data_IF_467162065249
#
_entry.id   IF_467162065249
#
_cell.length_a   1.000
_cell.length_b   1.000
_cell.length_c   1.000
_cell.angle_alpha   90.00
_cell.angle_beta   90.00
_cell.angle_gamma   90.00
#
_symmetry.space_group_name_H-M   'P 1'
#
loop_
_entity.id
_entity.type
_entity.pdbx_description
1 polymer ?
#
# COMPACT_ATOMS: atom_id res chain seq x y z
N UNK A 1 7.83 -20.95 8.40
CA UNK A 1 6.49 -20.78 7.97
C UNK A 1 5.84 -19.25 8.87
N UNK A 2 5.52 -18.31 7.98
CA UNK A 2 4.92 -17.12 8.03
C UNK A 2 3.51 -17.37 8.66
N UNK A 3 3.22 -16.51 10.10
CA UNK A 3 2.01 -16.45 10.80
C UNK A 3 0.20 -16.34 9.60
N UNK A 4 -0.25 -16.41 9.43
CA UNK A 4 -1.74 -15.53 8.58
C UNK A 4 -1.72 -14.21 9.21
N UNK A 5 -1.64 -13.25 8.46
CA UNK A 5 -1.99 -11.86 8.60
C UNK A 5 -3.32 -11.84 10.01
N UNK A 6 -4.21 -12.91 9.32
CA UNK A 6 -5.29 -12.81 10.22
C UNK A 6 -5.03 -13.04 11.83
N UNK A 7 -3.82 -13.82 11.98
CA UNK A 7 -3.84 -14.49 13.80
C UNK A 7 -2.87 -12.73 13.96
N UNK A 8 -2.56 -12.34 13.74
CA UNK A 8 -1.49 -11.00 13.85
C UNK A 8 -2.65 -9.54 14.28
N UNK A 9 -3.52 -9.52 13.18
CA UNK A 9 -4.24 -8.50 13.67
C UNK A 9 -5.34 -8.66 14.78
N UNK A 10 -5.15 -7.55 15.58
CA UNK A 10 -6.09 -7.44 17.12
C UNK A 10 -7.77 -6.89 17.43
N UNK A 11 -8.39 -6.61 16.04
CA UNK A 11 -9.58 -5.94 15.60
C UNK A 11 -10.32 -6.57 14.95
N UNK A 12 -11.54 -7.11 14.83
CA UNK A 12 -12.12 -7.97 13.99
C UNK A 12 -12.50 -7.39 12.09
N UNK A 13 -12.64 -5.96 12.44
CA UNK A 13 -12.95 -4.67 11.57
C UNK A 13 -11.44 -4.82 10.58
N UNK A 14 -10.37 -4.87 11.40
CA UNK A 14 -9.57 -5.29 10.60
C UNK A 14 -9.45 -6.60 9.35
N UNK A 15 -9.43 -7.52 10.04
CA UNK A 15 -9.82 -8.74 9.88
C UNK A 15 -10.54 -9.01 8.77
N UNK A 16 -11.86 -8.14 8.83
CA UNK A 16 -12.86 -7.80 7.88
C UNK A 16 -12.09 -7.62 6.87
N UNK A 17 -11.40 -6.34 6.58
CA UNK A 17 -10.94 -5.26 5.53
C UNK A 17 -10.04 -6.03 5.03
N UNK A 18 -9.07 -6.94 5.81
CA UNK A 18 -7.93 -7.62 5.42
C UNK A 18 -8.66 -8.70 4.03
N UNK A 19 -10.11 -9.26 4.34
CA UNK A 19 -10.10 -10.19 3.42
C UNK A 19 -10.82 -9.95 2.40
N UNK A 20 -11.77 -8.28 2.32
CA UNK A 20 -12.24 -8.18 1.32
C UNK A 20 -11.07 -7.28 0.44
N UNK A 21 -10.05 -6.96 0.68
CA UNK A 21 -8.71 -6.62 -0.09
C UNK A 21 -8.40 -7.88 -0.80
N UNK A 22 -8.08 -9.11 -0.26
CA UNK A 22 -7.22 -9.85 -0.91
C UNK A 22 -8.80 -10.54 -2.25
N UNK A 23 -10.42 -10.41 -1.87
CA UNK A 23 -11.15 -10.47 -3.16
C UNK A 23 -11.19 -9.02 -4.69
N UNK A 24 -10.60 -8.47 -3.63
CA UNK A 24 -10.69 -6.94 -4.47
C UNK A 24 -9.32 -7.46 -4.94
N UNK A 25 -8.26 -7.57 -4.87
CA UNK A 25 -7.00 -7.58 -5.20
C UNK A 25 -7.06 -9.12 -6.30
N UNK A 26 -7.92 -10.23 -6.23
CA UNK A 26 -8.03 -11.03 -6.96
C UNK A 26 -8.73 -10.47 -8.33
N UNK A 27 -9.88 -9.97 -8.17
CA UNK A 27 -10.97 -9.39 -9.19
C UNK A 27 -10.36 -8.35 -10.16
N UNK A 28 -9.01 -7.48 -9.41
CA UNK A 28 -8.38 -6.57 -10.14
C UNK A 28 -7.58 -7.42 -11.26
N UNK A 29 -6.85 -8.73 -10.66
CA UNK A 29 -5.69 -9.01 -11.43
C UNK A 29 -6.16 -10.15 -12.15
N UNK A 30 -7.27 -10.63 -12.15
CA UNK A 30 -8.35 -11.22 -13.04
C UNK A 30 -8.45 -10.59 -14.62
N UNK A 31 -8.96 -9.32 -14.37
CA UNK A 31 -9.23 -8.02 -15.38
C UNK A 31 -7.76 -7.72 -16.02
N UNK A 32 -6.75 -7.35 -15.52
CA UNK A 32 -5.59 -6.48 -15.54
C UNK A 32 -4.29 -7.10 -14.86
N UNK A 33 -3.88 -8.11 -15.55
CA UNK A 33 -2.66 -8.86 -15.00
C UNK A 33 -1.17 -7.97 -14.59
N UNK A 34 -1.59 -6.98 -15.20
CA UNK A 34 -0.29 -5.80 -15.59
C UNK A 34 -0.87 -4.52 -14.33
N UNK A 35 -1.86 -4.50 -13.76
CA UNK A 35 -2.02 -4.10 -12.46
C UNK A 35 -1.05 -3.81 -12.28
N UNK A 36 -0.28 -2.33 -11.38
CA UNK A 36 0.46 -2.63 -10.37
C UNK A 36 0.10 -1.88 -8.95
N UNK A 37 -0.22 -2.70 -8.23
CA UNK A 37 -0.35 -2.46 -6.63
C UNK A 37 0.80 -1.89 -5.88
N UNK A 38 0.62 -0.09 -5.34
CA UNK A 38 1.30 0.48 -4.62
C UNK A 38 0.75 1.23 -3.14
N UNK A 39 1.42 1.79 -2.90
CA UNK A 39 0.42 2.31 -1.63
C UNK A 39 1.13 1.91 -0.14
N UNK A 40 0.49 2.43 0.66
CA UNK A 40 0.72 1.34 2.26
C UNK A 40 -0.02 -0.01 1.59
N UNK A 41 -1.20 -0.69 0.99
CA UNK A 41 -1.66 -2.43 1.16
C UNK A 41 -0.01 -2.69 0.75
N UNK A 42 0.47 -2.34 -0.53
CA UNK A 42 1.47 -2.90 -1.00
C UNK A 42 2.95 -2.97 -0.27
N UNK A 43 2.74 -2.07 0.61
CA UNK A 43 4.03 -2.05 1.38
C UNK A 43 3.45 -3.34 2.84
N UNK A 44 2.24 -3.45 3.23
CA UNK A 44 2.09 -3.99 4.01
C UNK A 44 1.75 -6.06 3.70
N UNK A 45 1.37 -5.99 2.49
CA UNK A 45 1.08 -7.08 1.86
C UNK A 45 2.55 -7.96 1.02
N UNK A 46 3.35 -7.27 0.28
CA UNK A 46 4.31 -7.30 -0.44
C UNK A 46 5.50 -7.34 0.53
N UNK A 47 5.76 -6.69 1.46
CA UNK A 47 6.91 -6.09 2.06
C UNK A 47 6.66 -6.31 3.54
N UNK A 48 6.51 -7.17 4.13
CA UNK A 48 6.01 -7.54 5.18
C UNK A 48 5.47 -6.69 6.27
N UNK A 49 4.88 -5.52 5.63
CA UNK A 49 5.03 -3.98 6.46
C UNK A 49 4.49 -4.58 8.01
N UNK A 50 4.60 -3.90 9.00
CA UNK A 50 3.85 -4.08 10.29
C UNK A 50 2.80 -3.46 10.83
N UNK A 51 2.72 -2.16 9.58
CA UNK A 51 1.28 -1.29 9.97
C UNK A 51 0.27 -1.58 9.40
N UNK A 52 -0.93 -2.21 9.73
CA UNK A 52 -2.42 -1.79 9.15
C UNK A 52 -2.99 -0.80 7.94
N UNK A 53 -3.30 -1.27 6.59
CA UNK A 53 -3.64 0.15 5.58
C UNK A 53 -4.98 -0.81 4.92
N UNK A 54 -5.94 0.02 5.10
CA UNK A 54 -7.18 -0.10 4.74
C UNK A 54 -7.46 -0.09 2.73
N UNK A 55 -7.20 1.53 2.11
CA UNK A 55 -7.21 1.70 0.71
C UNK A 55 -6.42 0.45 -0.04
N UNK A 56 -6.60 0.74 -1.28
CA UNK A 56 -6.15 0.04 -1.99
C UNK A 56 -5.78 0.70 -3.49
N UNK A 57 -4.58 0.95 -3.44
CA UNK A 57 -3.94 1.80 -4.84
C UNK A 57 -3.31 1.29 -5.57
N UNK A 58 -3.82 1.45 -7.10
CA UNK A 58 -3.65 0.94 -8.36
C UNK A 58 -2.52 1.51 -9.09
N UNK A 59 -1.50 1.50 -10.42
CA UNK A 59 -1.33 1.91 -11.43
C UNK A 59 -2.00 0.67 -12.29
N UNK A 60 -2.71 1.64 -13.35
CA UNK A 60 -3.40 0.71 -14.82
C UNK A 60 -3.94 1.59 -15.51
N UNK A 61 -3.78 0.89 -16.94
CA UNK A 61 -4.05 2.06 -17.60
C UNK A 61 -5.49 1.21 -18.46
N UNK A 62 -5.74 0.12 -18.40
CA UNK A 62 -6.73 -0.23 -18.80
C UNK A 62 -7.82 -0.82 -17.98
N UNK A 63 -7.99 -0.93 -16.57
CA UNK A 63 -9.24 -1.29 -15.59
C UNK A 63 -10.63 0.06 -15.81
N UNK A 64 -9.78 1.62 -16.20
CA UNK A 64 -11.09 1.96 -16.37
C UNK A 64 -11.81 1.87 -18.30
N UNK A 65 -11.69 0.99 -18.89
CA UNK A 65 -12.17 0.36 -20.28
C UNK A 65 -13.21 -0.41 -19.76
N UNK A 66 -12.41 -1.31 -18.73
CA UNK A 66 -12.93 -2.77 -18.21
C UNK A 66 -13.85 -2.53 -17.18
N UNK A 67 -14.63 -1.54 -17.12
CA UNK A 67 -15.46 -1.05 -15.73
C UNK A 67 -16.54 -1.83 -15.81
N UNK A 68 -17.32 -2.11 -16.65
CA UNK A 68 -18.77 -2.98 -16.93
C UNK A 68 -17.98 -4.64 -16.29
N UNK A 69 -16.87 -4.83 -17.26
CA UNK A 69 -16.29 -6.00 -16.73
C UNK A 69 -15.82 -6.36 -15.08
N UNK A 70 -15.06 -5.36 -14.58
CA UNK A 70 -14.98 -5.08 -13.16
C UNK A 70 -16.17 -5.24 -12.03
N UNK A 71 -17.21 -4.89 -12.82
CA UNK A 71 -18.61 -4.38 -11.79
C UNK A 71 -19.25 -5.64 -11.64
N UNK A 72 -19.55 -6.68 -13.21
CA UNK A 72 -19.70 -8.11 -13.13
C UNK A 72 -19.01 -8.93 -12.32
N UNK A 73 -17.86 -8.81 -12.19
CA UNK A 73 -16.96 -10.12 -11.91
C UNK A 73 -16.91 -9.21 -10.41
N UNK A 74 -16.63 -8.31 -9.73
CA UNK A 74 -16.73 -8.11 -8.32
C UNK A 74 -18.25 -8.59 -8.00
N UNK A 75 -19.35 -8.34 -8.89
CA UNK A 75 -20.83 -9.03 -8.31
C UNK A 75 -20.41 -10.31 -8.18
N UNK A 76 -19.93 -11.07 -9.13
CA UNK A 76 -19.66 -12.90 -9.18
C UNK A 76 -19.09 -13.54 -8.25
N UNK A 77 -18.15 -12.30 -7.72
CA UNK A 77 -17.73 -12.52 -6.49
C UNK A 77 -18.31 -12.26 -5.03
N UNK A 78 -19.75 -11.41 -5.19
CA UNK A 78 -20.35 -11.47 -3.95
C UNK A 78 -19.70 -10.00 -3.50
N UNK A 79 -19.21 -8.56 -4.23
CA UNK A 79 -18.66 -7.94 -3.83
C UNK A 79 -19.92 -6.47 -4.87
N UNK A 80 -20.19 -5.43 -3.89
CA UNK A 80 -20.96 -4.75 -4.29
C UNK A 80 -19.92 -3.20 -4.70
N UNK A 81 -20.26 -2.79 -5.92
CA UNK A 81 -19.31 -1.87 -6.12
C UNK A 81 -20.34 -0.58 -5.80
N UNK A 82 -20.23 0.26 -4.72
CA UNK A 82 -21.45 0.90 -4.28
C UNK A 82 -21.72 2.77 -5.19
N UNK A 83 -19.86 2.34 -5.36
CA UNK A 83 -19.78 4.07 -6.27
C UNK A 83 -18.32 3.33 -6.94
N UNK A 84 -18.33 4.00 -8.59
CA UNK A 84 -17.47 4.23 -9.54
C UNK A 84 -17.45 5.43 -9.91
N UNK A 85 -16.55 6.00 -9.67
CA UNK A 85 -16.40 7.72 -10.36
C UNK A 85 -14.70 7.92 -11.05
N UNK A 86 -14.87 8.83 -11.97
CA UNK A 86 -13.49 9.10 -13.02
C UNK A 86 -13.41 10.47 -12.95
N UNK A 87 -12.30 10.90 -12.19
CA UNK A 87 -11.85 12.43 -12.69
C UNK A 87 -10.53 12.23 -13.17
N UNK A 88 -10.64 13.13 -14.47
CA UNK A 88 -8.90 13.36 -14.58
C UNK A 88 -8.21 11.90 -15.26
N UNK A 89 -7.13 11.53 -14.05
CA UNK A 89 -6.47 10.39 -14.63
C UNK A 89 -6.97 9.33 -13.58
N UNK A 90 -7.62 10.02 -12.30
CA UNK A 90 -7.89 8.80 -11.01
C UNK A 90 -9.19 8.15 -11.60
N UNK A 91 -9.34 6.44 -11.39
CA UNK A 91 -11.01 5.93 -10.95
C UNK A 91 -10.73 5.96 -9.61
N UNK A 92 -12.00 6.40 -8.97
CA UNK A 92 -12.26 5.84 -7.52
C UNK A 92 -13.46 5.27 -7.49
N UNK A 93 -13.31 4.10 -6.56
CA UNK A 93 -14.10 3.01 -6.80
C UNK A 93 -14.59 2.45 -4.80
N UNK A 94 -16.09 2.98 -4.45
CA UNK A 94 -16.10 2.04 -3.01
C UNK A 94 -16.55 0.63 -3.50
N UNK A 95 -16.61 -0.05 -2.36
CA UNK A 95 -16.41 -1.80 -3.18
C UNK A 95 -16.66 -2.58 -1.98
N UNK A 96 -17.73 -3.14 -1.03
CA UNK A 96 -18.57 -3.35 -0.42
C UNK A 96 -18.63 -4.97 -0.28
N UNK A 97 -18.55 -6.16 1.11
CA UNK A 97 -19.05 -6.88 1.13
C UNK A 97 -20.93 -7.25 1.40
N UNK A 98 -21.34 -5.91 1.70
CA UNK A 98 -22.36 -5.84 2.30
C UNK A 98 -22.17 -5.50 3.80
N UNK A 99 -20.66 -5.59 4.47
CA UNK A 99 -20.71 -5.69 5.84
C UNK A 99 -19.43 -4.64 6.07
N UNK A 100 -18.25 -4.60 5.57
CA UNK A 100 -17.38 -3.92 5.39
C UNK A 100 -16.83 -3.47 4.08
N UNK A 101 -16.64 -2.02 3.72
CA UNK A 101 -16.18 -1.55 2.51
C UNK A 101 -15.04 -0.90 2.77
N UNK A 102 -14.53 -0.50 1.72
CA UNK A 102 -12.82 0.45 0.89
C UNK A 102 -13.17 0.79 -0.16
N UNK A 103 -12.00 1.42 0.06
CA UNK A 103 -11.63 2.55 -1.18
C UNK A 103 -10.91 1.75 -2.29
N UNK A 104 -10.96 1.95 -3.59
CA UNK A 104 -10.47 1.50 -4.67
C UNK A 104 -9.89 2.91 -5.49
N UNK A 105 -8.78 2.95 -5.96
CA UNK A 105 -8.54 4.41 -6.06
C UNK A 105 -7.01 3.74 -7.65
N UNK A 106 -7.64 4.16 -8.86
CA UNK A 106 -6.86 3.66 -10.03
C UNK A 106 -6.20 4.67 -10.66
N UNK A 107 -4.90 5.22 -10.61
CA UNK A 107 -4.36 5.80 -11.95
C UNK A 107 -4.02 5.54 -12.82
N UNK A 108 -5.29 5.88 -14.09
CA UNK A 108 -5.12 5.24 -15.40
C UNK A 108 -4.33 5.60 -16.21
N UNK A 109 -3.56 6.99 -15.89
CA UNK A 109 -2.84 7.69 -17.30
C UNK A 109 -1.37 7.03 -16.34
N UNK A 110 -0.82 6.57 -15.52
CA UNK A 110 0.70 6.48 -15.16
C UNK A 110 0.94 5.27 -15.59
N UNK A 111 2.01 5.13 -16.41
CA UNK A 111 2.90 3.76 -16.96
C UNK A 111 3.47 3.71 -15.88
N UNK A 112 4.10 3.30 -14.88
CA UNK A 112 5.28 2.51 -14.27
C UNK A 112 6.02 1.35 -14.56
N UNK A 113 6.81 1.27 -14.13
CA UNK A 113 7.88 0.20 -14.04
C UNK A 113 7.42 -0.64 -12.53
N UNK A 114 7.50 -1.78 -13.05
CA UNK A 114 6.97 -2.85 -11.67
C UNK A 114 8.29 -4.21 -11.98
N UNK A 115 7.84 -4.37 -10.87
CA UNK A 115 8.13 -6.15 -10.19
C UNK A 115 7.51 -6.80 -9.87
N UNK A 116 7.63 -8.43 -9.59
CA UNK A 116 7.05 -9.24 -9.24
C UNK A 116 7.18 -9.56 -7.68
N UNK A 117 5.87 -9.36 -6.98
CA UNK A 117 6.35 -9.60 -5.53
C UNK A 117 5.29 -10.82 -4.99
N UNK A 118 5.68 -11.42 -3.99
CA UNK A 118 4.71 -12.18 -3.39
C UNK A 118 3.63 -11.48 -2.92
N UNK A 119 2.14 -11.57 -3.37
CA UNK A 119 1.00 -10.76 -2.00
C UNK A 119 0.35 -11.33 -0.84
N UNK A 120 0.85 -11.00 0.18
CA UNK A 120 -0.03 -12.67 1.57
C UNK A 120 -0.81 -12.29 1.67
N UNK A 121 -1.82 -13.01 1.54
CA UNK A 121 -3.23 -12.85 1.77
C UNK A 121 -3.26 -12.57 3.16
N UNK A 122 -4.71 -12.70 3.60
CA UNK A 122 -4.95 -12.96 5.05
C UNK A 122 -4.75 -13.81 5.88
N UNK A 123 -5.78 -15.33 4.73
CA UNK A 123 -5.03 -16.72 4.85
C UNK A 123 -4.22 -16.98 5.39
N UNK A 124 -2.56 -16.44 5.04
CA UNK A 124 -1.34 -16.64 4.64
C UNK A 124 -1.18 -17.70 3.54
N UNK A 125 -1.96 -17.50 2.21
CA UNK A 125 -1.36 -17.82 1.37
C UNK A 125 -0.95 -16.59 0.47
N UNK A 126 -0.54 -17.06 -0.57
CA UNK A 126 0.49 -15.90 -1.35
C UNK A 126 -0.32 -16.03 -2.84
N UNK A 127 -0.37 -14.67 -3.60
CA UNK A 127 -0.58 -14.49 -4.78
C UNK A 127 0.68 -13.56 -5.63
N UNK A 128 1.30 -14.00 -6.85
CA UNK A 128 2.61 -12.90 -7.50
C UNK A 128 1.36 -12.05 -8.19
N UNK A 129 1.83 -10.85 -7.74
CA UNK A 129 1.39 -9.75 -8.18
C UNK A 129 2.54 -8.74 -8.92
N UNK A 130 2.18 -7.97 -9.85
CA UNK A 130 3.16 -6.99 -9.84
C UNK A 130 2.99 -5.42 -9.06
N UNK A 131 4.19 -4.94 -8.37
CA UNK A 131 4.20 -4.09 -7.76
C UNK A 131 5.24 -2.77 -7.79
N UNK A 132 5.48 -1.70 -6.95
CA UNK A 132 6.62 -0.71 -7.36
C UNK A 132 7.91 -1.48 -6.57
N UNK A 133 9.07 -1.60 -7.26
CA UNK A 133 9.88 -1.44 -5.88
C UNK A 133 10.23 -1.32 -4.46
N UNK A 134 10.98 -1.66 -3.68
CA UNK A 134 11.26 0.04 -2.26
C UNK A 134 11.42 1.20 -2.99
N UNK A 135 12.45 1.74 -3.82
CA UNK A 135 13.12 2.30 -4.32
C UNK A 135 12.08 3.15 -4.82
N UNK A 136 11.35 3.18 -5.55
CA UNK A 136 10.07 3.61 -6.11
C UNK A 136 9.10 3.99 -5.03
N UNK A 137 8.72 3.06 -4.33
CA UNK A 137 7.48 3.33 -2.97
C UNK A 137 8.29 4.35 -2.25
N UNK A 138 10.05 4.01 -1.75
CA UNK A 138 10.03 5.17 -0.95
C UNK A 138 10.18 6.37 -1.70
N UNK A 139 9.98 6.72 -2.79
CA UNK A 139 10.28 7.80 -4.07
C UNK A 139 8.36 8.62 -3.61
N UNK A 140 7.88 7.50 -3.90
CA UNK A 140 6.40 8.16 -3.38
C UNK A 140 6.02 8.44 -2.05
N UNK A 141 6.44 7.67 -0.83
CA UNK A 141 6.38 8.33 0.33
C UNK A 141 7.33 9.59 0.70
N UNK A 142 8.40 9.72 0.28
CA UNK A 142 9.26 11.08 0.15
C UNK A 142 7.96 12.32 0.04
N UNK A 143 7.40 12.05 -1.26
CA UNK A 143 6.28 13.03 -1.82
C UNK A 143 5.52 13.26 -0.74
N UNK A 144 4.62 12.17 -0.51
CA UNK A 144 3.28 12.22 0.41
C UNK A 144 3.74 12.99 1.68
N UNK A 145 5.33 12.62 2.56
CA UNK A 145 5.63 12.98 3.85
C UNK A 145 5.70 14.51 3.27
N UNK A 146 6.31 14.98 2.29
CA UNK A 146 6.72 16.40 2.24
C UNK A 146 5.35 17.18 1.93
N UNK A 147 4.58 16.33 1.57
CA UNK A 147 3.29 17.50 1.22
C UNK A 147 2.57 17.57 2.36
N UNK A 148 1.77 16.54 3.06
CA UNK A 148 0.88 16.24 4.32
C UNK A 148 1.77 15.55 5.52
N UNK A 149 2.77 15.47 6.02
CA UNK A 149 3.46 15.07 7.13
C UNK A 149 2.84 13.78 8.21
N UNK A 150 2.29 13.19 7.44
CA UNK A 150 2.02 12.41 8.18
C UNK A 150 3.20 10.77 8.55
N UNK A 151 3.00 10.69 9.63
CA UNK A 151 3.55 10.10 10.80
C UNK A 151 3.89 8.41 9.50
N UNK A 152 2.79 7.84 9.11
CA UNK A 152 2.80 6.64 8.46
C UNK A 152 3.97 6.40 7.43
N UNK A 153 3.68 7.67 6.44
CA UNK A 153 4.29 7.95 5.42
C UNK A 153 6.19 7.99 5.91
N UNK A 154 6.71 8.74 6.57
CA UNK A 154 7.59 8.50 7.12
C UNK A 154 8.21 6.97 7.41
N UNK A 155 7.16 6.25 8.50
CA UNK A 155 7.05 4.66 8.90
C UNK A 155 7.50 3.74 7.55
N UNK A 156 6.85 4.02 6.92
CA UNK A 156 6.84 3.57 5.15
C UNK A 156 7.86 3.64 4.80
N UNK A 157 8.55 4.43 4.29
CA UNK A 157 10.36 5.18 4.10
C UNK A 157 11.20 3.81 4.87
N UNK A 158 10.81 4.69 6.32
CA UNK A 158 11.83 3.62 7.16
C UNK A 158 11.39 2.51 7.05
N UNK A 159 10.49 1.44 6.73
CA UNK A 159 10.32 0.01 6.82
C UNK A 159 10.95 -0.35 5.66
N UNK A 160 10.96 0.35 4.24
CA UNK A 160 11.10 0.54 3.23
C UNK A 160 12.84 0.21 2.52
N UNK A 161 13.59 0.90 3.44
CA UNK A 161 14.86 0.74 3.72
C UNK A 161 16.25 -0.74 3.73
N UNK A 162 14.96 -1.86 4.46
CA UNK A 162 15.55 -2.89 4.53
C UNK A 162 15.28 -3.63 2.98
N UNK A 163 14.15 -3.24 2.17
CA UNK A 163 14.30 -4.07 1.22
C UNK A 163 15.44 -2.99 -0.49
N UNK A 164 15.72 -1.90 -0.14
CA UNK A 164 16.37 -1.22 -0.92
C UNK A 164 17.82 -2.32 -1.66
N UNK A 165 17.20 -2.67 -3.05
CA UNK A 165 18.39 -3.01 -3.64
C UNK A 165 19.45 -2.77 -4.31
N UNK A 166 19.22 -1.36 -4.94
CA UNK A 166 19.94 -0.88 -5.18
C UNK A 166 20.01 0.81 -4.34
N UNK A 167 20.88 0.62 -3.44
CA UNK A 167 20.78 1.82 -2.56
C UNK A 167 21.69 3.28 -3.57
N UNK A 168 22.20 3.08 -4.54
CA UNK A 168 22.89 4.47 -4.89
C UNK A 168 21.08 4.91 -6.03
N UNK A 169 20.19 4.26 -6.10
CA UNK A 169 19.29 5.13 -7.09
C UNK A 169 18.17 5.73 -6.00
N UNK A 170 18.47 5.67 -4.55
CA UNK A 170 17.36 6.60 -3.78
C UNK A 170 18.30 7.29 -2.69
N UNK A 171 19.72 6.67 -2.66
CA UNK A 171 20.24 7.64 -1.62
C UNK A 171 20.18 9.24 -1.86
N UNK A 172 20.75 9.43 -2.60
CA UNK A 172 20.63 11.38 -2.48
C UNK A 172 19.15 11.88 -2.51
N UNK A 173 18.27 11.47 -2.45
CA UNK A 173 16.88 11.71 -2.54
C UNK A 173 16.41 11.48 -1.04
N UNK A 174 16.76 10.52 0.01
CA UNK A 174 16.39 10.01 1.16
C UNK A 174 17.97 11.01 1.82
N UNK A 175 18.70 11.35 1.29
CA UNK A 175 19.27 12.37 1.92
C UNK A 175 19.15 13.82 1.80
N UNK A 176 19.06 14.05 0.94
CA UNK A 176 18.15 15.75 0.62
C UNK A 176 16.95 15.70 1.31
N UNK A 177 16.00 14.83 1.64
CA UNK A 177 14.96 14.63 2.36
C UNK A 177 15.08 14.81 4.11
N UNK A 178 15.82 13.97 4.31
CA UNK A 178 16.50 14.22 5.89
C UNK A 178 17.10 15.79 5.93
N UNK A 179 17.56 16.14 5.03
CA UNK A 179 17.68 17.76 5.50
C UNK A 179 16.71 18.49 5.79
N UNK A 180 15.25 18.08 5.04
CA UNK A 180 14.40 18.97 5.26
C UNK A 180 13.34 18.68 6.09
N UNK A 181 13.22 17.67 6.44
CA UNK A 181 12.50 16.50 7.46
C UNK A 181 11.88 17.28 8.96
N UNK A 182 10.58 17.89 8.44
CA UNK A 182 10.32 18.33 9.33
C UNK A 182 9.40 17.24 10.32
N UNK A 183 8.71 17.45 11.60
CA UNK A 183 8.36 16.48 12.82
C UNK A 183 6.84 16.45 12.00
N UNK A 184 6.66 15.39 11.88
CA UNK A 184 5.17 14.52 11.72
C UNK A 184 3.90 15.47 12.42
N UNK A 185 2.79 15.48 11.51
CA UNK A 185 1.54 16.35 12.58
C UNK A 185 1.41 15.43 13.35
N UNK A 186 0.98 13.69 13.21
CA UNK A 186 0.43 12.97 13.65
C UNK A 186 0.81 12.02 14.47
N UNK A 187 2.57 12.20 14.88
CA UNK A 187 3.34 11.14 15.43
C UNK A 187 2.06 9.94 16.74
N UNK A 188 1.55 10.13 17.23
CA UNK A 188 0.79 9.46 18.12
C UNK A 188 0.34 8.29 17.73
N UNK A 189 -0.51 8.75 16.18
CA UNK A 189 -0.96 7.56 14.99
C UNK A 189 -0.62 6.24 14.88
N UNK A 190 0.80 6.65 14.83
CA UNK A 190 1.85 5.29 14.45
C UNK A 190 1.40 4.38 15.42
N UNK A 191 1.29 4.30 16.55
CA UNK A 191 0.81 3.42 17.78
C UNK A 191 -0.29 2.35 17.43
N UNK A 192 -0.93 3.42 17.06
CA UNK A 192 -2.52 2.61 16.60
C UNK A 192 -2.82 1.91 15.29
N UNK A 193 -1.33 2.39 14.88
CA UNK A 193 -2.02 1.35 13.11
C UNK A 193 -0.46 0.41 12.99
N UNK A 194 0.32 0.15 14.02
CA UNK A 194 1.13 -0.88 14.07
C UNK A 194 0.37 -2.29 15.18
N UNK A 195 0.73 -2.97 14.51
CA UNK A 195 -0.11 -4.32 15.07
C UNK A 195 0.55 -5.13 15.23
N UNK A 196 1.97 -5.43 14.81
CA UNK A 196 2.84 -5.84 15.51
C UNK A 196 4.40 -5.69 15.85
N UNK A 197 5.11 -5.92 16.29
CA UNK A 197 6.73 -5.18 16.85
C UNK A 197 6.31 -3.62 17.90
N UNK A 198 7.12 -2.99 18.07
CA UNK A 198 7.18 -1.38 18.45
C UNK A 198 7.25 -0.83 17.36
N UNK A 199 6.59 0.26 18.07
CA UNK A 199 6.74 1.59 17.26
C UNK A 199 7.33 2.19 17.38
N UNK A 200 8.60 2.57 16.40
CA UNK A 200 9.35 3.69 16.50
C UNK A 200 9.40 4.93 16.90
N UNK A 201 9.93 5.75 17.69
CA UNK A 201 9.98 7.22 17.45
C UNK A 201 10.03 7.90 16.39
N UNK A 202 9.57 9.41 16.19
CA UNK A 202 10.10 10.02 14.85
C UNK A 202 11.78 10.43 14.89
N UNK A 203 11.84 10.25 16.00
CA UNK A 203 13.45 11.11 16.17
C UNK A 203 14.41 9.29 15.84
N UNK A 204 13.96 8.38 16.28
CA UNK A 204 14.75 7.15 16.17
C UNK A 204 14.80 6.76 15.02
N UNK A 205 13.58 6.86 13.96
CA UNK A 205 13.45 6.72 12.37
C UNK A 205 14.37 7.48 11.68
N UNK A 206 14.53 9.14 11.75
CA UNK A 206 15.12 10.13 11.69
C UNK A 206 16.97 9.50 11.85
N UNK A 207 16.94 9.13 12.86
CA UNK A 207 18.75 8.49 13.21
C UNK A 207 18.86 7.52 12.24
N UNK A 208 18.32 6.10 12.52
CA UNK A 208 18.49 5.65 11.44
C UNK A 208 18.87 5.72 10.18
N UNK A 209 17.76 6.04 9.59
CA UNK A 209 17.64 6.57 7.96
C UNK A 209 18.82 7.77 7.50
N UNK A 210 19.58 8.34 8.86
CA UNK A 210 20.66 9.36 8.62
C UNK A 210 21.60 8.05 8.49
N UNK A 211 21.53 7.05 9.35
CA UNK A 211 22.83 6.23 9.12
C UNK A 211 23.07 5.56 8.24
N UNK A 212 21.64 4.98 7.35
CA UNK A 212 21.77 4.15 6.26
C UNK A 212 21.64 4.99 5.14
N UNK A 213 21.63 6.35 5.22
CA UNK A 213 22.43 7.86 3.67
C UNK A 213 23.87 7.54 4.21
N UNK A 214 24.58 7.36 4.89
CA UNK A 214 25.85 7.50 5.05
C UNK A 214 26.38 6.44 3.93
#
# INVERSE_FOLDING_TARGET
MQLPIIKMLKKRSQIEVARLQDEIVQTVYSLDDRAVLHGGTAIWRCYSGNRFSEDLDFYSTSLFSLKTDFEKTSRSHGLIVNKFKSTGNLLFSSISDGRTSLNLEVNIRKKVESIVRPYLNADGTSLQIRTLSAENMILEKIHAYSDRRFIRDLYDIYHLLQFVENKGSVKRDISLFLTHLDSPVDEGVLKTIIYSGVSPSFERMKVDMARWAK
#
